data_IF_374317585195
#
_entry.id   IF_374317585195
#
_cell.length_a   1.000
_cell.length_b   1.000
_cell.length_c   1.000
_cell.angle_alpha   90.00
_cell.angle_beta   90.00
_cell.angle_gamma   90.00
#
_symmetry.space_group_name_H-M   'P 1'
#
loop_
_entity.id
_entity.type
_entity.pdbx_description
1 polymer ?
#
# COMPACT_ATOMS: atom_id res chain seq x y z
N UNK A 1 41.59 -0.76 -22.92
CA UNK A 1 41.43 -1.02 -21.80
C UNK A 1 40.55 -0.26 -20.63
N UNK A 2 40.31 0.55 -21.55
CA UNK A 2 39.37 1.78 -20.31
C UNK A 2 38.07 1.63 -20.68
N UNK A 3 37.45 1.07 -21.57
CA UNK A 3 36.32 0.70 -22.01
C UNK A 3 35.70 -0.43 -20.64
N UNK A 4 36.02 -1.82 -20.42
CA UNK A 4 35.69 -2.74 -19.38
C UNK A 4 35.74 -2.50 -18.24
N UNK A 5 36.51 -1.06 -17.32
CA UNK A 5 36.64 -1.23 -16.18
C UNK A 5 35.17 -0.15 -16.16
N UNK A 6 34.96 1.08 -16.71
CA UNK A 6 33.44 1.73 -16.97
C UNK A 6 32.40 0.69 -16.95
N UNK A 7 32.18 -0.09 -17.58
CA UNK A 7 30.88 -1.46 -18.38
C UNK A 7 31.43 -1.79 -16.28
N UNK A 8 32.04 -2.37 -15.59
CA UNK A 8 32.05 -2.90 -14.53
C UNK A 8 31.40 -2.61 -13.78
N UNK A 9 31.90 -0.96 -13.62
CA UNK A 9 31.62 0.11 -12.40
C UNK A 9 30.33 0.36 -12.62
N UNK A 10 29.48 0.67 -13.85
CA UNK A 10 28.39 1.38 -14.18
C UNK A 10 27.36 -0.18 -13.70
N UNK A 11 27.13 -1.43 -14.11
CA UNK A 11 26.87 -2.63 -14.20
C UNK A 11 26.41 -2.50 -12.14
N UNK A 12 27.67 -2.64 -11.86
CA UNK A 12 27.27 -2.85 -10.59
C UNK A 12 26.17 -1.45 -9.31
N UNK A 13 26.64 -0.60 -9.89
CA UNK A 13 25.90 0.57 -9.46
C UNK A 13 24.10 0.36 -9.48
N UNK A 14 24.33 0.03 -11.51
CA UNK A 14 22.59 0.18 -11.48
C UNK A 14 22.44 -1.43 -10.79
N UNK A 15 22.80 -2.63 -10.67
CA UNK A 15 22.81 -3.82 -9.69
C UNK A 15 22.35 -3.64 -8.26
N UNK A 16 23.04 -2.63 -7.43
CA UNK A 16 22.80 -2.08 -5.98
C UNK A 16 21.83 -1.44 -5.88
N UNK A 17 21.39 -0.39 -6.65
CA UNK A 17 20.18 0.48 -7.00
C UNK A 17 18.96 -0.06 -7.16
N UNK A 18 18.86 -1.07 -7.99
CA UNK A 18 17.54 -1.98 -8.53
C UNK A 18 17.41 -2.78 -7.57
N UNK A 19 18.49 -3.29 -6.92
CA UNK A 19 18.42 -4.68 -5.97
C UNK A 19 17.96 -3.65 -4.25
N UNK A 20 17.93 -2.97 -4.23
CA UNK A 20 17.53 -2.00 -2.95
C UNK A 20 15.64 -1.86 -3.02
N UNK A 21 15.58 -1.26 -4.59
CA UNK A 21 14.03 -0.96 -4.45
C UNK A 21 13.43 -2.18 -4.55
N UNK A 22 13.87 -3.52 -5.29
CA UNK A 22 12.98 -4.67 -5.53
C UNK A 22 12.95 -5.07 -3.38
N UNK A 23 14.29 -5.04 -2.78
CA UNK A 23 14.56 -5.44 -1.35
C UNK A 23 13.16 -4.78 -0.91
N UNK A 24 12.43 -3.68 -1.11
CA UNK A 24 11.49 -2.42 -0.52
C UNK A 24 10.05 -3.00 -0.85
N UNK A 25 10.00 -3.42 -2.31
CA UNK A 25 9.08 -3.90 -2.95
C UNK A 25 8.71 -5.40 -2.20
N UNK A 26 9.98 -6.47 -2.14
CA UNK A 26 9.54 -7.53 -1.58
C UNK A 26 9.09 -7.49 0.00
N UNK A 27 9.63 -6.78 0.50
CA UNK A 27 9.65 -6.52 2.25
C UNK A 27 8.47 -6.02 2.16
N UNK A 28 7.52 -5.18 1.70
CA UNK A 28 6.08 -4.49 1.42
C UNK A 28 5.07 -5.83 1.42
N UNK A 29 5.48 -6.71 0.11
CA UNK A 29 5.19 -7.16 -0.53
C UNK A 29 4.57 -8.24 0.20
N UNK A 30 5.70 -8.87 1.27
CA UNK A 30 5.34 -10.07 2.45
C UNK A 30 4.37 -9.66 3.39
N UNK A 31 4.08 -8.06 3.45
CA UNK A 31 3.08 -8.10 4.29
C UNK A 31 1.40 -8.71 3.96
N UNK A 32 1.35 -8.28 2.48
CA UNK A 32 -0.05 -8.88 2.15
C UNK A 32 -0.49 -10.39 2.76
N UNK A 33 1.32 -11.43 2.43
CA UNK A 33 1.20 -12.57 3.29
C UNK A 33 0.56 -12.81 4.89
N UNK A 34 1.92 -11.84 5.23
CA UNK A 34 1.96 -12.05 6.66
C UNK A 34 1.38 -10.87 7.46
N UNK A 35 -0.20 -10.69 6.88
CA UNK A 35 -0.74 -9.17 7.80
C UNK A 35 -0.67 -9.38 9.33
N UNK A 36 -1.00 -10.57 9.92
CA UNK A 36 -1.40 -10.59 11.48
C UNK A 36 0.17 -10.35 11.90
N UNK A 37 1.58 -11.21 11.46
CA UNK A 37 2.87 -10.51 12.37
C UNK A 37 2.97 -9.21 11.92
N UNK A 38 3.52 -8.73 10.74
CA UNK A 38 3.50 -7.19 10.95
C UNK A 38 2.33 -6.21 11.89
N UNK A 39 1.29 -6.78 11.77
CA UNK A 39 0.36 -5.90 12.34
C UNK A 39 0.94 -5.70 14.19
N UNK A 40 1.10 -7.41 14.48
CA UNK A 40 1.74 -7.63 15.74
C UNK A 40 3.20 -6.96 16.19
N UNK A 41 3.98 -6.87 14.63
CA UNK A 41 5.09 -6.29 14.94
C UNK A 41 5.43 -4.89 15.04
N UNK A 42 4.44 -4.08 14.48
CA UNK A 42 4.08 -2.81 14.69
C UNK A 42 3.44 -2.30 15.72
N UNK A 43 2.62 -3.06 16.53
CA UNK A 43 2.10 -3.05 17.43
C UNK A 43 3.16 -2.61 18.82
N UNK A 44 4.04 -3.75 18.83
CA UNK A 44 5.80 -3.81 19.82
C UNK A 44 6.29 -2.84 19.99
N UNK A 45 6.90 -2.26 18.66
CA UNK A 45 7.52 -0.77 18.00
C UNK A 45 7.13 0.28 18.51
N UNK A 46 5.68 1.11 18.23
CA UNK A 46 5.10 1.77 18.19
C UNK A 46 3.93 1.44 19.15
N UNK A 47 3.41 3.19 19.50
CA UNK A 47 2.08 3.01 20.36
C UNK A 47 1.00 2.55 19.56
N UNK A 48 -0.27 2.37 19.65
CA UNK A 48 -1.79 1.72 19.46
C UNK A 48 -1.67 0.62 18.70
N UNK A 49 -2.86 0.69 18.72
CA UNK A 49 -3.07 -0.93 17.77
C UNK A 49 -2.69 -0.69 15.87
N UNK A 50 -2.55 -1.68 15.50
CA UNK A 50 -2.29 -1.29 13.93
C UNK A 50 -3.80 -1.09 13.14
N UNK A 51 -4.19 -2.00 13.68
CA UNK A 51 -6.14 -1.83 13.00
C UNK A 51 -7.29 -1.78 14.27
N UNK A 52 -7.64 -0.22 13.60
CA UNK A 52 -8.53 0.18 14.95
C UNK A 52 -10.00 -0.51 14.11
N UNK A 53 -10.56 -1.60 15.28
CA UNK A 53 -12.11 -2.17 14.78
C UNK A 53 -12.77 -1.07 14.87
N UNK A 54 -13.91 -1.47 13.49
CA UNK A 54 -14.48 -0.58 13.27
C UNK A 54 -15.64 -0.85 14.91
N UNK A 55 -16.34 0.36 14.86
CA UNK A 55 -17.37 0.62 16.10
C UNK A 55 -18.31 -0.30 16.15
N UNK A 56 -18.77 -1.16 17.23
CA UNK A 56 -20.15 -1.55 17.32
C UNK A 56 -21.71 -0.86 18.01
N UNK A 57 -22.80 -0.93 17.92
CA UNK A 57 -24.02 -0.28 18.30
C UNK A 57 -24.40 -1.72 19.00
N UNK A 58 -25.75 -1.60 19.78
CA UNK A 58 -26.28 -2.38 20.49
C UNK A 58 -27.38 -2.66 19.18
N UNK A 59 -27.59 -4.10 19.11
CA UNK A 59 -28.58 -4.16 18.47
C UNK A 59 -29.96 -3.36 18.03
N UNK A 60 -30.01 -3.40 16.97
CA UNK A 60 -31.32 -2.32 16.41
C UNK A 60 -32.14 -3.30 15.04
N UNK A 61 -33.29 -3.10 15.01
CA UNK A 61 -33.99 -3.33 14.00
C UNK A 61 -34.97 -2.09 13.72
N UNK A 62 -35.59 -2.30 12.08
CA UNK A 62 -35.98 -1.45 11.68
C UNK A 62 -35.53 -1.07 10.10
N UNK A 63 -35.93 -0.14 9.71
CA UNK A 63 -35.44 0.77 8.38
C UNK A 63 -34.30 1.37 8.72
N UNK A 64 -33.27 1.50 7.08
CA UNK A 64 -32.43 2.15 7.58
C UNK A 64 -32.47 3.67 6.79
N UNK A 65 -32.08 4.58 7.89
CA UNK A 65 -32.09 6.06 7.26
C UNK A 65 -31.60 6.05 5.33
N UNK A 66 -31.94 6.97 5.26
CA UNK A 66 -31.50 7.37 3.45
C UNK A 66 -30.09 7.72 3.33
N UNK A 67 -29.60 6.73 2.43
CA UNK A 67 -27.83 6.95 1.99
C UNK A 67 -28.06 8.78 1.36
N UNK A 68 -28.59 9.31 1.12
CA UNK A 68 -28.54 10.91 1.14
C UNK A 68 -28.17 11.27 2.33
N UNK A 69 -29.30 11.33 3.42
CA UNK A 69 -28.38 11.37 5.30
C UNK A 69 -27.58 11.23 5.64
N UNK A 70 -27.02 9.92 4.97
CA UNK A 70 -25.96 9.14 5.61
C UNK A 70 -24.93 10.03 5.06
N UNK A 71 -24.57 10.59 3.71
CA UNK A 71 -23.96 11.70 3.08
C UNK A 71 -23.80 12.64 3.67
N UNK A 72 -24.92 13.80 3.63
CA UNK A 72 -24.72 14.79 4.50
C UNK A 72 -24.51 14.43 6.12
N UNK A 73 -25.12 13.43 6.87
CA UNK A 73 -24.42 13.61 7.88
C UNK A 73 -22.46 13.59 8.24
N UNK A 74 -22.19 12.79 7.07
CA UNK A 74 -20.68 12.93 6.66
C UNK A 74 -20.34 14.04 6.63
N UNK A 75 -20.65 14.77 5.85
CA UNK A 75 -20.18 15.79 5.35
C UNK A 75 -19.86 16.79 6.00
N UNK A 76 -21.50 17.14 6.81
CA UNK A 76 -21.27 17.97 7.88
C UNK A 76 -20.58 17.48 9.41
N UNK A 77 -20.27 16.40 9.37
CA UNK A 77 -19.16 15.73 10.30
C UNK A 77 -17.51 16.37 10.26
N UNK A 78 -17.22 16.35 8.91
CA UNK A 78 -16.20 16.33 8.30
C UNK A 78 -16.09 17.21 6.78
N UNK A 79 -16.30 18.19 7.25
CA UNK A 79 -16.37 19.42 6.14
C UNK A 79 -15.05 18.96 4.82
N UNK A 80 -14.34 19.42 5.27
CA UNK A 80 -12.96 19.45 4.91
C UNK A 80 -13.20 18.02 3.75
N UNK A 81 -13.87 17.20 3.81
CA UNK A 81 -13.27 15.92 3.26
C UNK A 81 -14.19 15.71 2.28
N UNK A 82 -13.97 15.16 1.21
CA UNK A 82 -15.39 14.80 0.29
C UNK A 82 -15.57 12.80 0.30
N UNK A 83 -17.02 12.74 0.42
CA UNK A 83 -17.35 11.18 0.18
C UNK A 83 -16.73 10.39 -1.03
N UNK A 84 -15.92 9.23 -0.95
CA UNK A 84 -15.62 8.19 -1.55
C UNK A 84 -15.92 6.99 -1.95
N UNK A 85 -16.48 6.54 -0.51
CA UNK A 85 -17.01 5.06 -0.21
C UNK A 85 -18.10 5.34 0.64
N UNK A 86 -19.18 4.19 0.49
CA UNK A 86 -20.13 3.67 1.97
C UNK A 86 -19.83 2.72 1.69
N UNK A 87 -19.63 2.47 2.83
CA UNK A 87 -19.74 0.46 3.56
C UNK A 87 -20.94 0.41 3.91
N UNK A 88 -21.54 -0.94 3.77
CA UNK A 88 -23.37 -1.01 4.27
C UNK A 88 -22.95 -1.84 5.97
N UNK A 89 -23.34 -1.84 6.79
CA UNK A 89 -23.31 -2.43 7.81
C UNK A 89 -23.47 -3.73 7.04
N UNK A 90 -23.08 -5.10 8.06
CA UNK A 90 -22.97 -6.45 7.34
C UNK A 90 -23.99 -7.03 8.74
N UNK A 91 -24.35 -7.02 9.70
CA UNK A 91 -24.70 -7.42 10.79
C UNK A 91 -25.78 -6.58 11.53
N UNK A 92 -26.99 -6.44 12.57
CA UNK A 92 -27.64 -5.73 12.76
C UNK A 92 -26.94 -5.11 14.48
N UNK A 93 -25.64 -4.75 14.37
CA UNK A 93 -24.94 -4.45 15.62
C UNK A 93 -23.55 -3.68 14.37
N UNK A 94 -23.38 -3.45 13.49
CA UNK A 94 -22.65 -2.95 12.22
C UNK A 94 -23.50 -1.70 12.40
N UNK A 95 -22.19 -0.73 11.61
CA UNK A 95 -22.68 1.30 11.27
C UNK A 95 -22.19 1.27 10.07
N UNK A 96 -23.31 2.15 9.29
CA UNK A 96 -22.34 2.83 7.76
C UNK A 96 -21.14 3.45 8.37
N UNK A 97 -20.14 2.79 7.16
CA UNK A 97 -18.42 3.80 7.32
C UNK A 97 -19.02 5.04 6.05
N UNK A 98 -18.68 5.65 6.42
CA UNK A 98 -18.67 6.54 5.11
C UNK A 98 -17.34 6.82 4.70
N UNK A 99 -16.15 6.29 3.91
CA UNK A 99 -14.59 7.19 3.76
C UNK A 99 -14.70 7.99 3.17
N UNK A 100 -14.17 9.12 3.68
CA UNK A 100 -13.90 10.41 3.06
C UNK A 100 -12.14 10.89 2.60
N UNK A 101 -12.30 11.48 1.94
CA UNK A 101 -10.85 12.15 1.24
C UNK A 101 -10.61 13.73 1.82
N UNK A 102 -9.33 13.83 1.96
CA UNK A 102 -9.03 14.83 2.53
C UNK A 102 -8.09 15.83 1.16
N UNK A 103 -7.74 16.81 1.08
CA UNK A 103 -7.05 17.14 0.12
C UNK A 103 -5.39 17.14 0.74
N UNK A 104 -4.50 16.30 0.28
CA UNK A 104 -3.30 15.74 0.64
C UNK A 104 -3.42 14.50 1.41
N UNK A 105 -4.24 13.70 1.53
CA UNK A 105 -4.19 12.35 2.00
C UNK A 105 -3.44 11.67 0.83
N UNK A 106 -2.68 10.58 1.08
CA UNK A 106 -1.95 9.59 0.54
C UNK A 106 -2.75 8.81 -0.51
N UNK A 107 -3.61 8.26 -0.15
CA UNK A 107 -4.95 7.37 -0.48
C UNK A 107 -6.22 8.22 -1.15
N UNK A 108 -6.07 8.34 -2.38
CA UNK A 108 -7.18 8.76 -3.38
C UNK A 108 -8.34 8.88 -2.65
N UNK A 109 -8.50 7.88 -2.24
CA UNK A 109 -10.02 7.40 -1.69
C UNK A 109 -9.87 7.50 -0.04
N UNK A 110 -9.30 8.50 0.50
CA UNK A 110 -9.05 8.96 1.47
C UNK A 110 -8.44 8.06 3.05
N UNK A 111 -8.51 8.43 3.73
CA UNK A 111 -7.90 7.66 4.95
C UNK A 111 -8.61 7.83 6.13
N UNK A 112 -9.65 8.96 5.86
CA UNK A 112 -10.42 9.20 6.90
C UNK A 112 -11.90 8.07 7.28
N UNK A 113 -12.27 8.11 7.94
CA UNK A 113 -13.87 6.91 8.15
C UNK A 113 -14.88 7.57 9.28
N UNK A 114 -16.10 8.11 8.40
CA UNK A 114 -16.77 8.65 9.67
C UNK A 114 -17.91 7.24 10.09
N UNK A 115 -18.53 7.18 10.91
CA UNK A 115 -19.02 5.92 11.40
C UNK A 115 -20.41 6.63 12.08
N UNK A 116 -21.36 5.82 10.99
CA UNK A 116 -22.76 6.42 10.88
C UNK A 116 -23.86 5.44 11.54
N UNK A 117 -24.98 5.48 12.45
CA UNK A 117 -26.08 4.40 12.67
C UNK A 117 -27.02 4.47 12.24
N UNK A 118 -27.14 3.13 11.57
CA UNK A 118 -27.79 2.60 10.37
C UNK A 118 -29.21 3.28 10.74
N UNK A 119 -29.93 3.04 12.00
CA UNK A 119 -31.20 3.79 12.29
C UNK A 119 -31.60 5.17 12.56
N UNK A 120 -30.48 5.81 13.20
CA UNK A 120 -30.75 6.96 13.96
C UNK A 120 -30.17 7.92 13.12
N UNK A 121 -29.24 7.81 11.89
CA UNK A 121 -28.56 8.92 11.35
C UNK A 121 -27.43 9.60 11.90
N UNK A 122 -27.14 8.91 13.78
CA UNK A 122 -26.46 9.93 13.82
C UNK A 122 -24.61 9.41 14.06
N UNK A 123 -23.59 10.46 13.75
CA UNK A 123 -22.79 10.11 14.19
C UNK A 123 -21.88 9.19 15.65
N UNK A 124 -21.83 7.38 14.93
CA UNK A 124 -21.11 6.96 16.36
C UNK A 124 -19.88 7.22 17.06
N UNK A 125 -18.94 7.11 15.65
CA UNK A 125 -17.40 7.39 15.72
C UNK A 125 -17.01 7.90 14.46
N UNK A 126 -15.78 8.75 14.76
CA UNK A 126 -14.70 9.18 13.65
C UNK A 126 -13.50 8.63 13.60
N UNK A 127 -12.71 8.25 12.49
CA UNK A 127 -11.35 7.43 12.72
C UNK A 127 -10.53 8.76 11.90
N UNK A 128 -10.20 9.63 12.29
CA UNK A 128 -9.43 10.58 11.33
C UNK A 128 -7.77 10.47 10.80
N UNK A 129 -7.56 10.40 9.93
CA UNK A 129 -5.73 10.04 10.09
C UNK A 129 -4.98 10.76 10.84
N UNK A 130 -5.00 12.22 11.17
CA UNK A 130 -4.72 12.92 12.05
C UNK A 130 -4.49 12.13 13.76
N UNK A 131 -5.36 11.54 14.00
CA UNK A 131 -5.44 10.88 15.05
C UNK A 131 -5.03 9.84 15.02
N UNK A 132 -5.11 8.76 14.09
CA UNK A 132 -4.63 7.50 13.89
C UNK A 132 -3.25 7.59 14.99
N UNK A 133 -2.88 5.92 15.32
CA UNK A 133 -1.85 5.58 16.03
C UNK A 133 -0.63 5.55 14.64
N UNK A 134 0.64 5.32 15.46
CA UNK A 134 1.66 5.19 14.99
C UNK A 134 1.62 4.26 14.40
N UNK A 135 1.10 2.99 15.15
CA UNK A 135 1.65 1.44 14.31
C UNK A 135 0.20 1.16 13.02
N UNK A 136 -0.71 1.70 13.01
CA UNK A 136 -1.38 2.04 11.96
C UNK A 136 -1.44 2.61 10.74
N UNK A 137 -0.68 3.60 11.17
CA UNK A 137 0.04 4.41 10.07
C UNK A 137 0.58 3.65 9.32
N UNK A 138 2.07 3.10 10.08
CA UNK A 138 3.34 2.24 9.71
C UNK A 138 2.19 1.28 8.63
N UNK A 139 1.33 0.05 9.30
CA UNK A 139 0.44 -0.80 8.31
C UNK A 139 0.28 -0.59 7.29
N UNK A 140 -0.54 1.04 7.67
CA UNK A 140 -0.47 1.21 5.75
C UNK A 140 -0.31 1.58 4.94
N UNK A 141 1.04 2.54 5.81
CA UNK A 141 2.16 2.78 4.55
C UNK A 141 3.09 1.39 3.62
N UNK A 142 2.67 0.44 4.22
CA UNK A 142 3.28 -1.17 3.99
C UNK A 142 2.28 -0.64 1.69
N UNK A 143 1.15 -0.55 2.26
CA UNK A 143 0.42 -0.78 0.77
C UNK A 143 0.68 0.74 0.03
N UNK A 144 0.69 1.83 0.77
CA UNK A 144 1.14 3.05 -0.14
C UNK A 144 2.70 2.81 -0.72
N UNK A 145 3.68 2.21 -0.23
CA UNK A 145 5.11 1.62 -0.76
C UNK A 145 4.77 1.08 -1.48
N UNK A 146 4.25 -0.28 -1.39
CA UNK A 146 4.10 -1.36 -2.21
C UNK A 146 3.77 -1.26 -3.83
N UNK A 147 2.22 -0.23 -3.91
CA UNK A 147 1.91 -0.02 -5.17
C UNK A 147 2.11 1.16 -5.73
N UNK A 148 3.28 1.99 -4.82
CA UNK A 148 4.30 3.32 -5.39
C UNK A 148 3.11 4.20 -5.47
N UNK A 149 2.34 4.85 -4.69
CA UNK A 149 1.09 5.21 -4.90
C UNK A 149 1.46 6.92 -3.90
N UNK A 150 2.83 6.60 -3.18
CA UNK A 150 3.12 8.09 -2.07
C UNK A 150 3.16 9.29 -2.71
N UNK A 151 4.05 9.26 -3.71
CA UNK A 151 3.79 10.25 -4.69
C UNK A 151 3.52 10.90 -6.18
N UNK A 152 1.97 10.06 -5.86
CA UNK A 152 1.06 10.31 -7.02
C UNK A 152 1.71 9.40 -8.38
N UNK A 153 1.62 10.07 -9.51
CA UNK A 153 1.75 9.51 -10.59
C UNK A 153 3.67 9.50 -10.97
N UNK A 154 3.99 10.29 -10.22
CA UNK A 154 5.78 9.81 -10.07
C UNK A 154 6.23 8.69 -10.12
N UNK A 155 5.73 8.59 -8.85
CA UNK A 155 6.24 7.14 -8.06
C UNK A 155 5.67 5.88 -8.82
N UNK A 156 4.49 5.76 -9.17
CA UNK A 156 4.11 4.81 -10.18
C UNK A 156 4.34 4.63 -11.19
N UNK A 157 5.33 5.48 -11.89
CA UNK A 157 5.93 5.36 -12.94
C UNK A 157 7.44 4.96 -12.82
N UNK A 158 7.65 5.39 -11.76
CA UNK A 158 9.37 4.79 -11.14
C UNK A 158 8.96 3.27 -10.74
N UNK A 159 8.10 2.97 -10.15
CA UNK A 159 7.59 1.63 -9.74
C UNK A 159 7.53 0.58 -11.27
N UNK A 160 6.96 1.24 -12.32
CA UNK A 160 6.90 0.54 -13.70
C UNK A 160 7.87 0.54 -13.74
N UNK A 161 9.20 1.54 -14.30
CA UNK A 161 10.05 1.01 -14.57
C UNK A 161 11.05 0.36 -13.82
N UNK A 162 11.05 0.19 -12.50
CA UNK A 162 12.06 -0.72 -11.91
C UNK A 162 11.61 -2.33 -11.90
N UNK A 163 10.18 -2.50 -11.99
CA UNK A 163 9.65 -3.77 -11.79
C UNK A 163 9.73 -4.35 -13.14
N UNK A 164 10.31 -3.40 -14.54
CA UNK A 164 10.54 -3.70 -16.26
C UNK A 164 12.04 -3.74 -16.15
N UNK A 165 12.65 -3.30 -14.61
CA UNK A 165 14.14 -3.60 -14.88
C UNK A 165 14.29 -5.61 -14.54
N UNK A 166 13.80 -6.29 -14.18
CA UNK A 166 13.47 -7.25 -13.66
C UNK A 166 13.91 -8.70 -14.19
N UNK A 167 12.53 -8.11 -15.32
CA UNK A 167 13.08 -9.30 -16.62
C UNK A 167 14.18 -9.18 -17.39
N UNK A 168 14.03 -7.79 -17.56
CA UNK A 168 14.82 -6.97 -18.64
C UNK A 168 16.59 -7.69 -17.78
N UNK A 169 16.74 -8.04 -16.45
CA UNK A 169 17.87 -8.00 -15.81
C UNK A 169 18.04 -10.13 -15.71
N UNK A 170 16.96 -10.91 -15.92
CA UNK A 170 17.10 -11.96 -16.14
C UNK A 170 16.98 -12.91 -17.33
N UNK A 171 16.79 -11.88 -18.49
CA UNK A 171 16.82 -11.99 -20.12
C UNK A 171 18.63 -11.97 -20.27
N UNK A 172 19.05 -10.90 -19.35
CA UNK A 172 20.88 -10.45 -20.09
C UNK A 172 21.55 -11.17 -19.27
N UNK A 173 21.04 -11.28 -18.16
CA UNK A 173 21.77 -12.78 -17.19
C UNK A 173 21.66 -14.02 -17.92
N UNK A 174 20.70 -14.42 -18.41
CA UNK A 174 20.44 -15.49 -18.60
C UNK A 174 21.51 -15.47 -20.15
N UNK A 175 21.06 -15.18 -20.90
CA UNK A 175 21.72 -15.10 -22.68
C UNK A 175 23.68 -14.66 -21.80
N UNK A 176 24.36 -13.98 -21.34
CA UNK A 176 25.66 -14.31 -20.73
C UNK A 176 25.88 -15.71 -20.34
N UNK A 177 25.27 -16.18 -19.55
CA UNK A 177 25.49 -17.46 -19.14
C UNK A 177 25.12 -18.25 -19.94
N UNK A 178 24.41 -18.77 -20.57
CA UNK A 178 24.29 -19.30 -22.17
C UNK A 178 25.84 -18.99 -23.51
N UNK A 179 26.20 -17.92 -23.28
CA UNK A 179 27.33 -17.67 -23.89
C UNK A 179 28.79 -18.32 -23.11
N UNK A 180 28.41 -17.92 -21.69
CA UNK A 180 29.80 -18.46 -21.35
C UNK A 180 29.87 -20.26 -21.01
N UNK A 181 28.80 -20.64 -20.73
CA UNK A 181 28.60 -21.86 -20.84
C UNK A 181 28.95 -22.60 -22.11
N UNK A 182 28.57 -21.90 -23.32
CA UNK A 182 28.97 -22.63 -24.65
C UNK A 182 30.32 -22.50 -24.97
N UNK A 183 31.07 -21.60 -24.74
CA UNK A 183 32.25 -21.32 -24.55
C UNK A 183 33.34 -21.91 -23.61
N UNK A 184 32.53 -22.80 -22.01
CA UNK A 184 33.24 -23.22 -22.29
C UNK A 184 33.21 -24.98 -22.60
N UNK A 185 32.36 -25.41 -23.13
CA UNK A 185 31.78 -26.49 -24.20
C UNK A 185 32.67 -26.70 -24.85
N UNK A 186 33.51 -25.41 -26.05
CA UNK A 186 34.21 -25.15 -27.17
C UNK A 186 35.34 -24.32 -27.26
N UNK A 187 36.14 -24.93 -25.83
CA UNK A 187 37.26 -24.11 -25.88
C UNK A 187 38.34 -23.77 -27.09
N UNK A 188 38.34 -22.93 -27.97
CA UNK A 188 38.66 -22.73 -29.47
C UNK A 188 40.26 -23.45 -29.11
N UNK A 189 40.19 -24.27 -30.21
CA UNK A 189 41.35 -24.89 -30.49
C UNK A 189 42.60 -23.92 -31.18
N UNK A 190 43.55 -23.72 -30.37
CA UNK A 190 45.03 -22.67 -30.86
C UNK A 190 45.01 -23.57 -31.79
N UNK A 191 44.93 -22.97 -33.29
CA UNK A 191 45.81 -23.21 -34.21
C UNK A 191 47.54 -22.84 -33.83
#
# INVERSE_FOLDING_TARGET
EISLGLVGSEMCIRDRCTSLFLLVIAFTGSYFGFKKEYQSFFESISAGKAVAPAPKTDKYTGDWVSLDSVLATAQEEFKEGTPTMIFFPKDNTSVFSVRMYQEGDFERTGSNHIYIHPITGKVVATNLWKDKPAAEKLVRSMYFVHFGTFLGHFSRILWILISLAVPFLYFTGFYIWVIRHRQKQYPFRKT
#
